data_IF_217975183242
#
_entry.id   IF_217975183242
#
_cell.length_a   1.000
_cell.length_b   1.000
_cell.length_c   1.000
_cell.angle_alpha   90.00
_cell.angle_beta   90.00
_cell.angle_gamma   90.00
#
_symmetry.space_group_name_H-M   'P 1'
#
loop_
_entity.id
_entity.type
_entity.pdbx_description
1 polymer ?
#
# COMPACT_ATOMS: atom_id res chain seq x y z
N UNK A 1 27.26 -11.77 19.86
CA UNK A 1 25.93 -12.29 19.18
C UNK A 1 25.21 -13.36 20.14
N UNK A 2 24.05 -13.13 19.98
CA UNK A 2 22.71 -14.41 20.60
C UNK A 2 21.49 -14.65 20.05
N UNK A 3 21.27 -15.49 19.58
CA UNK A 3 20.14 -16.19 19.10
C UNK A 3 18.69 -15.92 20.39
N UNK A 4 18.00 -15.01 20.79
CA UNK A 4 17.60 -15.03 21.84
C UNK A 4 15.95 -15.65 21.99
N UNK A 5 15.29 -15.71 20.61
CA UNK A 5 14.19 -16.83 20.57
C UNK A 5 14.16 -17.00 18.75
N UNK A 6 13.37 -18.01 18.91
CA UNK A 6 12.65 -18.51 17.86
C UNK A 6 11.88 -18.80 17.79
N UNK A 7 10.60 -18.66 16.54
CA UNK A 7 9.31 -18.27 16.87
C UNK A 7 8.82 -18.83 14.89
N UNK A 8 7.73 -19.62 15.06
CA UNK A 8 7.19 -19.98 13.91
C UNK A 8 5.69 -19.55 13.96
N UNK A 9 5.61 -18.64 12.64
CA UNK A 9 4.31 -17.41 12.72
C UNK A 9 3.39 -18.85 11.41
N UNK A 10 2.30 -17.50 11.47
CA UNK A 10 1.34 -18.00 10.76
C UNK A 10 1.19 -16.92 9.32
N UNK A 11 2.32 -15.87 9.40
CA UNK A 11 2.55 -15.23 8.42
C UNK A 11 3.68 -15.99 6.95
N UNK A 12 2.71 -15.20 6.34
CA UNK A 12 3.91 -15.43 4.84
C UNK A 12 4.25 -14.47 3.84
N UNK A 13 4.78 -14.88 3.23
CA UNK A 13 6.11 -13.72 1.91
C UNK A 13 6.06 -14.46 0.55
N UNK A 14 6.22 -13.98 -0.52
CA UNK A 14 6.35 -14.40 -1.46
C UNK A 14 5.34 -14.46 -1.98
N UNK A 15 4.85 -15.45 -3.54
CA UNK A 15 3.55 -15.27 -4.00
C UNK A 15 2.71 -16.32 -3.62
N UNK A 16 1.48 -16.14 -4.29
CA UNK A 16 0.53 -17.09 -3.80
C UNK A 16 0.49 -18.38 -4.09
N UNK A 17 1.69 -18.47 -5.37
CA UNK A 17 2.02 -19.66 -6.37
C UNK A 17 3.60 -20.88 -4.96
N UNK A 18 3.88 -19.92 -4.42
CA UNK A 18 4.65 -20.09 -3.80
C UNK A 18 5.48 -19.61 -2.45
N UNK A 19 4.18 -19.52 -1.21
CA UNK A 19 4.33 -18.83 -0.26
C UNK A 19 5.23 -19.40 0.64
N UNK A 20 5.79 -18.47 1.31
CA UNK A 20 7.35 -19.08 2.29
C UNK A 20 6.74 -18.40 3.51
N UNK A 21 6.70 -19.53 4.24
CA UNK A 21 5.89 -19.37 6.14
C UNK A 21 7.70 -18.59 6.50
N UNK A 22 7.06 -16.96 7.51
CA UNK A 22 7.98 -16.23 8.06
C UNK A 22 8.44 -17.30 9.71
N UNK A 23 9.36 -17.51 9.43
CA UNK A 23 10.36 -17.97 10.95
C UNK A 23 10.96 -16.72 11.24
N UNK A 24 10.67 -16.07 12.75
CA UNK A 24 11.43 -14.88 13.81
C UNK A 24 11.92 -15.23 14.46
N UNK A 25 12.98 -14.43 14.65
CA UNK A 25 14.36 -14.79 15.11
C UNK A 25 14.84 -13.32 15.86
N UNK A 26 14.90 -13.44 17.50
CA UNK A 26 15.48 -12.43 18.32
C UNK A 26 16.69 -12.29 18.10
N UNK A 27 17.70 -11.24 17.84
CA UNK A 27 19.01 -11.69 18.33
C UNK A 27 19.42 -10.03 18.85
N UNK A 28 20.34 -10.33 19.90
CA UNK A 28 21.42 -9.82 20.56
C UNK A 28 22.59 -9.53 20.38
N UNK A 29 23.37 -8.55 19.49
CA UNK A 29 24.31 -8.24 19.11
C UNK A 29 25.15 -6.78 19.11
N UNK A 30 25.87 -6.43 18.31
CA UNK A 30 26.57 -5.44 18.54
C UNK A 30 25.82 -4.08 18.23
N UNK A 31 25.61 -2.83 18.19
CA UNK A 31 24.79 -2.15 17.81
C UNK A 31 25.37 -1.37 16.25
N UNK A 32 24.47 -1.56 14.91
CA UNK A 32 24.84 -1.10 13.96
C UNK A 32 25.50 -2.32 12.94
N UNK A 33 26.26 -3.40 13.56
CA UNK A 33 26.39 -4.61 13.24
C UNK A 33 25.12 -5.00 11.96
N UNK A 34 25.99 -5.68 10.95
CA UNK A 34 24.42 -6.86 9.77
C UNK A 34 25.37 -7.73 10.12
N UNK A 35 24.09 -8.66 10.17
CA UNK A 35 24.18 -10.31 10.53
C UNK A 35 23.50 -10.59 9.53
N UNK A 36 23.73 -12.02 9.05
CA UNK A 36 23.59 -12.87 8.04
C UNK A 36 22.66 -13.78 8.83
N UNK A 37 21.53 -14.52 8.85
CA UNK A 37 20.78 -15.63 8.68
C UNK A 37 19.99 -16.64 7.56
N UNK A 38 20.26 -17.64 8.54
CA UNK A 38 19.97 -19.15 7.57
C UNK A 38 18.94 -19.75 8.66
N UNK A 39 17.94 -20.95 8.17
CA UNK A 39 17.45 -21.18 8.98
C UNK A 39 17.16 -22.99 8.30
N UNK A 40 17.46 -23.80 8.94
CA UNK A 40 17.34 -25.14 8.57
C UNK A 40 17.46 -25.82 9.21
N UNK A 41 16.42 -26.99 9.03
CA UNK A 41 16.08 -28.11 9.67
C UNK A 41 15.47 -29.47 9.26
N UNK A 42 15.12 -30.91 9.54
CA UNK A 42 14.98 -32.07 8.67
C UNK A 42 13.54 -31.71 7.98
N UNK A 43 13.66 -31.04 6.67
CA UNK A 43 12.36 -31.15 6.02
C UNK A 43 12.16 -29.34 5.69
N UNK A 44 13.18 -28.68 6.60
CA UNK A 44 12.59 -26.73 6.75
C UNK A 44 14.07 -26.17 5.87
N UNK A 45 13.65 -25.25 5.44
CA UNK A 45 14.78 -24.95 4.56
C UNK A 45 14.61 -23.06 4.37
N UNK A 46 15.51 -22.42 5.11
CA UNK A 46 15.65 -20.48 4.32
C UNK A 46 15.30 -20.57 2.69
N UNK A 47 14.92 -19.53 2.69
CA UNK A 47 14.79 -18.70 1.20
C UNK A 47 14.96 -17.77 1.31
N UNK A 48 15.97 -17.29 -0.03
CA UNK A 48 16.75 -16.19 -0.29
C UNK A 48 18.13 -15.77 0.76
N UNK A 49 18.69 -14.62 0.56
CA UNK A 49 19.79 -13.49 1.05
C UNK A 49 19.41 -12.99 2.41
N UNK A 50 19.30 -13.51 3.94
CA UNK A 50 18.71 -12.72 5.28
C UNK A 50 19.68 -12.14 5.66
N UNK A 51 19.84 -10.84 5.57
CA UNK A 51 20.63 -9.69 6.13
C UNK A 51 20.11 -8.49 7.17
N UNK A 52 20.47 -8.50 8.55
CA UNK A 52 19.47 -7.70 9.56
C UNK A 52 20.57 -6.73 10.26
N UNK A 53 20.46 -5.26 10.43
CA UNK A 53 20.96 -4.90 11.26
C UNK A 53 20.48 -4.15 12.10
N UNK A 54 21.61 -4.56 13.38
CA UNK A 54 21.11 -4.55 14.66
C UNK A 54 20.94 -3.07 15.27
N UNK A 55 19.97 -2.83 15.70
CA UNK A 55 19.29 -1.81 16.31
C UNK A 55 19.83 -1.02 17.11
N UNK A 56 19.66 0.23 17.68
CA UNK A 56 20.50 1.24 18.43
C UNK A 56 20.45 0.40 19.90
N UNK A 57 19.85 -0.14 20.39
CA UNK A 57 19.32 -1.25 21.14
C UNK A 57 20.31 -2.61 21.86
N UNK A 58 20.98 -2.74 20.27
CA UNK A 58 21.75 -3.98 20.88
C UNK A 58 20.51 -5.08 20.47
N UNK A 59 19.62 -5.35 19.93
CA UNK A 59 18.34 -6.07 19.48
C UNK A 59 18.04 -5.99 18.09
N UNK A 60 17.71 -7.08 17.17
CA UNK A 60 16.77 -6.72 16.17
C UNK A 60 16.33 -8.44 15.88
N UNK A 61 14.80 -7.95 15.53
CA UNK A 61 13.77 -8.98 15.07
C UNK A 61 14.04 -9.34 13.83
N UNK A 62 14.26 -10.34 13.12
CA UNK A 62 14.41 -11.13 11.68
C UNK A 62 13.54 -11.52 11.29
N UNK A 63 13.06 -11.33 10.06
CA UNK A 63 12.14 -12.23 9.32
C UNK A 63 12.70 -12.93 8.40
N UNK A 64 13.06 -14.50 8.57
CA UNK A 64 13.58 -15.60 7.60
C UNK A 64 12.11 -16.00 7.80
N UNK A 65 11.87 -16.14 5.60
CA UNK A 65 11.10 -16.86 5.01
C UNK A 65 11.94 -18.68 5.13
N UNK A 66 10.90 -19.22 5.49
CA UNK A 66 11.17 -20.55 4.66
C UNK A 66 10.29 -21.57 4.25
N UNK A 67 10.65 -22.90 4.13
CA UNK A 67 9.79 -23.41 3.01
C UNK A 67 9.95 -24.91 4.04
N UNK A 68 9.12 -26.00 3.98
CA UNK A 68 9.21 -27.09 4.93
C UNK A 68 7.71 -27.53 5.44
N UNK A 69 7.75 -28.31 6.11
CA UNK A 69 7.00 -29.51 6.74
C UNK A 69 7.08 -30.13 8.06
N UNK A 70 8.69 -29.76 8.42
CA UNK A 70 9.38 -30.19 9.31
C UNK A 70 9.15 -30.23 11.16
N UNK A 71 9.62 -30.42 11.80
CA UNK A 71 8.88 -30.19 13.10
C UNK A 71 10.03 -29.32 14.15
N UNK A 72 11.01 -29.49 13.65
CA UNK A 72 12.35 -28.06 14.55
C UNK A 72 12.89 -27.47 13.32
N UNK A 73 13.42 -26.66 13.55
CA UNK A 73 14.45 -24.92 12.95
C UNK A 73 15.16 -24.65 13.55
N UNK A 74 16.52 -24.87 13.23
CA UNK A 74 17.47 -23.99 13.93
C UNK A 74 18.06 -22.85 12.68
N UNK A 75 17.78 -21.36 13.62
CA UNK A 75 18.31 -20.73 13.34
C UNK A 75 20.16 -20.24 13.29
N UNK A 76 20.48 -20.00 12.63
CA UNK A 76 22.22 -19.53 12.57
C UNK A 76 22.33 -18.12 12.23
N UNK A 77 22.63 -16.98 13.02
CA UNK A 77 23.07 -15.69 13.11
C UNK A 77 24.64 -15.71 12.43
N UNK A 78 24.84 -14.97 11.67
CA UNK A 78 26.41 -15.01 11.55
C UNK A 78 27.30 -13.53 11.29
N UNK A 79 28.46 -13.35 12.08
CA UNK A 79 28.28 -11.95 11.74
C UNK A 79 30.50 -12.23 11.73
N UNK A 80 31.12 -12.52 10.38
CA UNK A 80 32.33 -12.89 10.16
C UNK A 80 32.75 -14.28 10.73
N UNK A 81 33.72 -13.79 12.17
CA UNK A 81 33.79 -15.49 12.99
C UNK A 81 32.84 -15.72 13.71
N UNK A 82 32.01 -14.79 14.33
CA UNK A 82 30.94 -14.68 15.26
C UNK A 82 29.45 -16.06 14.41
N UNK A 83 29.27 -16.78 15.79
CA UNK A 83 28.46 -17.59 14.84
C UNK A 83 27.58 -18.09 16.77
N UNK A 84 26.12 -17.94 16.25
CA UNK A 84 25.43 -18.32 17.53
C UNK A 84 23.89 -18.97 16.75
N UNK A 85 23.50 -20.24 17.62
CA UNK A 85 22.66 -20.74 16.70
C UNK A 85 21.41 -21.22 17.62
N UNK A 86 20.17 -21.35 17.38
CA UNK A 86 19.19 -21.63 18.38
C UNK A 86 18.00 -22.59 17.70
N UNK A 87 18.16 -23.42 18.27
CA UNK A 87 16.59 -24.73 17.75
C UNK A 87 15.52 -24.36 18.07
N UNK A 88 14.73 -24.56 17.40
CA UNK A 88 13.09 -24.54 18.04
C UNK A 88 12.55 -25.09 17.34
N UNK A 89 11.59 -25.72 18.35
CA UNK A 89 10.01 -26.29 17.50
C UNK A 89 9.36 -25.73 16.16
N UNK A 90 9.12 -26.27 15.12
CA UNK A 90 8.56 -25.33 13.98
C UNK A 90 7.53 -26.06 13.74
N UNK A 91 6.00 -25.41 13.49
CA UNK A 91 4.57 -25.54 13.24
C UNK A 91 4.71 -25.22 11.78
N UNK A 92 4.54 -26.18 10.83
CA UNK A 92 3.67 -25.76 9.05
C UNK A 92 2.97 -24.91 9.79
N UNK A 93 2.37 -23.92 9.12
CA UNK A 93 1.49 -22.89 9.02
C UNK A 93 0.68 -23.18 7.36
N UNK A 94 -0.55 -23.17 7.34
CA UNK A 94 -1.37 -23.07 6.62
C UNK A 94 -1.35 -21.58 5.77
N UNK A 95 -1.38 -20.97 4.39
CA UNK A 95 -1.09 -19.41 4.42
C UNK A 95 -2.43 -18.84 4.50
N UNK A 96 -3.73 -19.78 4.66
CA UNK A 96 -4.80 -19.52 5.05
C UNK A 96 -5.38 -18.55 3.69
N UNK A 97 -5.57 -17.46 3.99
CA UNK A 97 -6.94 -16.41 3.15
C UNK A 97 -6.12 -15.04 2.88
N UNK A 98 -6.07 -14.73 1.28
CA UNK A 98 -5.19 -13.43 0.98
C UNK A 98 -6.01 -12.53 1.56
N UNK A 99 -6.01 -11.36 2.09
CA UNK A 99 -6.30 -10.27 2.56
C UNK A 99 -6.01 -9.24 1.39
N UNK A 100 -6.72 -8.23 0.18
CA UNK A 100 -6.62 -7.34 -0.62
C UNK A 100 -6.97 -6.28 -0.08
N UNK A 101 -5.71 -5.49 0.25
CA UNK A 101 -5.64 -4.34 1.31
C UNK A 101 -6.15 -3.33 -0.29
N UNK A 102 -7.20 -2.70 -0.57
CA UNK A 102 -7.64 -1.71 -1.52
C UNK A 102 -7.72 0.11 -0.75
N UNK A 103 -5.69 0.67 -1.54
CA UNK A 103 -6.30 1.83 -0.87
C UNK A 103 -7.42 2.51 -1.81
N UNK A 104 -7.80 3.43 -1.47
CA UNK A 104 -8.46 4.71 -2.10
C UNK A 104 -9.55 5.73 -1.21
N UNK A 105 -9.86 6.75 -2.03
CA UNK A 105 -11.08 7.71 -1.70
C UNK A 105 -12.27 7.94 -1.89
N UNK A 106 -13.31 8.29 -1.01
CA UNK A 106 -14.28 7.90 -1.50
C UNK A 106 -14.46 10.19 -2.03
N UNK A 107 -15.44 10.23 -3.17
CA UNK A 107 -15.26 11.55 -3.75
C UNK A 107 -16.68 11.42 -4.32
N UNK A 108 -17.66 12.26 -3.64
CA UNK A 108 -18.77 13.39 -3.70
C UNK A 108 -18.33 14.74 -4.56
N UNK A 109 -18.87 14.36 -5.91
CA UNK A 109 -18.76 15.91 -6.30
C UNK A 109 -19.20 17.25 -6.12
N UNK A 110 -20.73 16.73 -5.67
CA UNK A 110 -21.24 17.64 -4.38
C UNK A 110 -22.34 16.64 -4.21
N UNK A 111 -22.47 16.67 -2.84
CA UNK A 111 -22.89 16.81 -1.49
C UNK A 111 -23.95 17.97 -0.26
N UNK A 112 -23.65 17.86 0.71
CA UNK A 112 -23.42 19.11 1.40
C UNK A 112 -22.68 20.51 0.72
N UNK A 113 -22.18 20.50 0.59
CA UNK A 113 -21.19 21.16 0.14
C UNK A 113 -20.54 21.16 -1.48
N UNK A 114 -20.10 22.51 -2.16
CA UNK A 114 -19.80 22.48 -4.05
C UNK A 114 -19.26 21.66 -4.18
N UNK A 115 -18.97 21.21 -5.66
CA UNK A 115 -17.44 20.50 -6.19
C UNK A 115 -16.24 21.46 -6.44
N UNK A 116 -16.67 23.00 -5.85
CA UNK A 116 -15.22 23.63 -5.79
C UNK A 116 -14.63 23.72 -4.77
N UNK A 117 -15.52 23.54 -3.30
CA UNK A 117 -14.70 23.20 -2.25
C UNK A 117 -14.46 21.79 -1.89
N UNK A 118 -15.29 20.20 -2.80
CA UNK A 118 -14.16 19.26 -2.48
C UNK A 118 -13.22 18.93 -3.19
N UNK A 119 -13.40 19.52 -5.15
CA UNK A 119 -12.23 19.90 -5.54
C UNK A 119 -10.66 20.19 -5.07
N UNK A 120 -10.67 21.34 -4.84
CA UNK A 120 -9.42 22.64 -4.86
C UNK A 120 -9.75 23.41 -3.59
N UNK A 121 -10.90 23.75 -3.03
CA UNK A 121 -10.81 25.04 -1.76
C UNK A 121 -10.93 24.58 -0.58
N UNK A 122 -11.11 23.02 -0.35
CA UNK A 122 -10.96 22.37 0.64
C UNK A 122 -9.92 22.54 1.40
N UNK A 123 -8.62 22.80 1.34
CA UNK A 123 -7.38 22.58 1.38
C UNK A 123 -7.22 24.09 2.28
N UNK A 124 -8.18 25.29 2.17
CA UNK A 124 -8.19 26.68 3.13
C UNK A 124 -9.05 26.42 3.72
N UNK A 125 -8.46 27.05 5.32
CA UNK A 125 -9.97 26.82 6.09
C UNK A 125 -10.60 28.09 5.88
N UNK A 126 -12.32 27.99 5.77
CA UNK A 126 -13.04 28.66 5.85
C UNK A 126 -12.80 29.87 6.71
N UNK A 127 -13.33 31.28 6.64
CA UNK A 127 -14.18 31.76 7.57
C UNK A 127 -15.74 31.82 7.06
N UNK A 128 -16.75 31.35 8.52
CA UNK A 128 -17.68 31.12 8.11
C UNK A 128 -18.61 32.49 7.69
N UNK A 129 -17.40 33.32 8.10
CA UNK A 129 -18.61 34.80 7.95
C UNK A 129 -18.22 35.37 6.72
N UNK A 130 -17.58 34.78 6.09
CA UNK A 130 -16.70 35.06 4.48
C UNK A 130 -18.07 34.36 3.77
N UNK A 131 -17.59 33.11 3.91
CA UNK A 131 -18.39 31.87 3.11
C UNK A 131 -19.97 31.44 3.31
N UNK A 132 -20.42 31.95 4.53
CA UNK A 132 -21.94 31.38 4.43
C UNK A 132 -22.06 29.79 5.05
N UNK A 133 -20.90 29.66 4.85
CA UNK A 133 -20.68 27.46 5.32
C UNK A 133 -20.71 27.79 6.67
N UNK A 134 -21.13 26.19 7.36
CA UNK A 134 -20.53 25.60 8.37
C UNK A 134 -18.87 25.74 8.79
N UNK A 135 -18.62 26.05 9.91
CA UNK A 135 -17.34 26.14 9.78
C UNK A 135 -16.76 24.70 10.37
N UNK A 136 -15.78 24.16 9.29
CA UNK A 136 -15.27 22.58 9.37
C UNK A 136 -14.41 22.30 10.44
N UNK A 137 -14.62 21.23 10.46
CA UNK A 137 -13.78 20.81 11.73
C UNK A 137 -12.33 20.24 11.16
N UNK A 138 -11.41 20.72 12.72
CA UNK A 138 -10.73 20.69 12.41
C UNK A 138 -9.71 19.37 11.60
N UNK A 139 -10.14 18.35 11.83
CA UNK A 139 -10.22 16.93 11.24
C UNK A 139 -9.88 16.93 9.80
N UNK A 140 -10.79 17.90 8.72
CA UNK A 140 -11.17 17.95 7.29
C UNK A 140 -10.40 19.00 6.30
N UNK A 141 -8.93 19.45 6.98
CA UNK A 141 -8.60 20.31 6.55
C UNK A 141 -7.25 19.52 5.40
N UNK A 142 -6.94 19.84 4.46
CA UNK A 142 -6.16 18.96 3.28
C UNK A 142 -6.76 18.08 2.39
N UNK A 143 -8.09 17.59 2.69
CA UNK A 143 -8.38 16.74 2.12
C UNK A 143 -9.48 17.21 0.83
N UNK A 144 -9.04 17.78 0.15
CA UNK A 144 -9.05 18.44 -1.33
C UNK A 144 -9.28 17.08 -2.00
N UNK A 145 -9.95 16.41 -3.10
CA UNK A 145 -9.39 15.56 -3.98
C UNK A 145 -8.10 15.63 -4.69
N UNK A 146 -7.82 17.02 -5.15
CA UNK A 146 -6.81 17.22 -5.46
C UNK A 146 -5.59 17.02 -4.69
N UNK A 147 -5.86 17.31 -3.20
CA UNK A 147 -4.92 17.09 -2.52
C UNK A 147 -4.40 15.26 -1.92
N UNK A 148 -5.95 14.77 -1.73
CA UNK A 148 -6.06 13.21 -2.00
C UNK A 148 -5.09 12.96 -3.05
N UNK A 149 -5.30 13.35 -4.15
CA UNK A 149 -4.50 12.31 -5.23
C UNK A 149 -3.21 12.89 -4.88
N UNK A 150 -2.59 13.54 -4.63
CA UNK A 150 -1.25 14.57 -4.74
C UNK A 150 -0.56 13.54 -3.22
N UNK A 151 -1.03 12.69 -2.11
CA UNK A 151 -0.75 12.55 -1.24
C UNK A 151 -0.90 10.93 -1.66
N UNK A 152 -1.34 10.43 -2.55
CA UNK A 152 -1.32 8.80 -3.02
C UNK A 152 -0.09 8.66 -4.01
N UNK A 153 0.18 9.72 -4.16
CA UNK A 153 1.33 9.47 -5.71
C UNK A 153 2.76 9.88 -5.08
N UNK A 154 2.48 10.76 -3.56
CA UNK A 154 3.75 11.15 -2.74
C UNK A 154 3.65 9.75 -1.75
N UNK A 155 3.04 8.91 -1.55
CA UNK A 155 3.26 7.87 -0.36
C UNK A 155 3.45 6.91 -2.07
N UNK A 156 2.73 6.57 -3.07
CA UNK A 156 3.32 6.05 -4.44
C UNK A 156 5.23 5.87 -4.99
N UNK A 157 5.57 7.02 -4.47
CA UNK A 157 7.05 7.51 -4.47
C UNK A 157 8.01 7.05 -3.55
N UNK A 158 7.44 6.55 -2.06
CA UNK A 158 8.06 6.79 -0.93
C UNK A 158 8.39 5.14 -1.03
N UNK A 159 7.42 4.20 -1.43
CA UNK A 159 6.77 2.85 -1.45
C UNK A 159 6.74 2.52 -2.36
N UNK A 160 7.69 1.50 -3.04
CA UNK A 160 7.39 0.94 -4.17
C UNK A 160 6.33 -0.15 -4.50
N UNK A 161 6.16 -0.67 -3.23
CA UNK A 161 4.91 -1.81 -3.16
C UNK A 161 3.41 -1.21 -3.01
N UNK A 162 3.28 0.31 -2.68
CA UNK A 162 2.06 0.69 -2.49
C UNK A 162 1.28 0.60 -3.93
N UNK A 163 -0.54 0.29 -3.90
CA UNK A 163 -1.10 0.17 -4.93
C UNK A 163 -2.28 1.15 -4.32
N UNK A 164 -2.94 1.81 -5.54
CA UNK A 164 -4.20 2.84 -5.09
C UNK A 164 -5.38 2.73 -6.16
N UNK A 165 -6.25 2.92 -5.86
CA UNK A 165 -7.21 3.33 -6.93
C UNK A 165 -7.87 4.71 -6.88
N UNK A 166 -7.80 4.98 -8.45
CA UNK A 166 -9.22 6.06 -8.89
C UNK A 166 -10.29 6.23 -9.43
N UNK A 167 -11.51 6.59 -9.55
CA UNK A 167 -12.45 6.54 -10.06
C UNK A 167 -12.86 7.58 -11.14
N UNK A 168 -12.90 9.01 -10.41
CA UNK A 168 -13.72 9.58 -11.34
C UNK A 168 -13.06 10.66 -11.82
N UNK A 169 -13.54 11.57 -13.41
CA UNK A 169 -13.15 12.42 -13.99
C UNK A 169 -12.90 13.76 -13.55
N UNK A 170 -13.93 13.66 -12.92
CA UNK A 170 -14.45 15.47 -12.28
C UNK A 170 -13.67 15.90 -11.47
N UNK A 171 -12.85 14.84 -10.37
CA UNK A 171 -11.56 15.83 -9.70
C UNK A 171 -10.38 14.89 -10.32
N UNK A 172 -10.29 13.76 -11.14
CA UNK A 172 -9.27 13.23 -11.90
C UNK A 172 -8.36 14.13 -12.87
N UNK A 173 -9.79 15.03 -13.51
CA UNK A 173 -9.67 16.36 -14.95
C UNK A 173 -8.98 17.37 -14.10
N UNK A 174 -9.74 17.62 -13.16
CA UNK A 174 -9.05 18.92 -12.60
C UNK A 174 -7.83 19.08 -12.04
N UNK A 175 -7.09 17.66 -11.45
CA UNK A 175 -5.84 17.74 -11.02
C UNK A 175 -5.02 17.66 -11.88
N UNK A 176 -5.15 16.41 -13.35
CA UNK A 176 -4.51 16.31 -14.34
C UNK A 176 -4.48 17.56 -15.21
N UNK A 177 -5.52 18.63 -14.91
CA UNK A 177 -5.09 19.61 -16.07
C UNK A 177 -3.88 20.80 -14.89
N UNK A 178 -4.30 21.17 -13.63
CA UNK A 178 -3.60 21.75 -12.93
C UNK A 178 -2.14 21.25 -12.60
N UNK A 179 -2.07 20.13 -12.61
CA UNK A 179 -0.42 19.58 -12.38
C UNK A 179 -0.05 18.99 -13.48
N UNK A 180 0.24 19.41 -14.26
CA UNK A 180 0.82 18.86 -15.96
C UNK A 180 2.52 18.13 -15.32
N UNK A 181 2.96 18.54 -14.54
CA UNK A 181 4.40 17.58 -14.57
C UNK A 181 4.55 16.26 -13.71
N UNK A 182 3.04 16.15 -13.12
CA UNK A 182 2.41 15.29 -12.72
C UNK A 182 1.89 13.52 -13.63
N UNK A 183 1.74 14.54 -14.78
CA UNK A 183 0.88 13.38 -15.45
C UNK A 183 1.56 12.13 -15.89
N UNK A 184 3.04 12.00 -16.02
CA UNK A 184 4.07 11.42 -16.47
C UNK A 184 4.35 10.53 -15.25
N UNK A 185 4.61 10.51 -14.13
CA UNK A 185 4.35 9.70 -13.17
C UNK A 185 3.33 8.56 -12.85
N UNK A 186 1.71 9.56 -13.24
CA UNK A 186 0.77 8.52 -12.67
C UNK A 186 0.67 8.16 -14.38
N UNK A 187 0.74 8.19 -15.55
CA UNK A 187 1.01 6.90 -16.65
C UNK A 187 1.81 5.65 -16.17
N UNK A 188 2.78 6.78 -15.49
CA UNK A 188 3.97 5.30 -14.99
C UNK A 188 3.10 4.10 -14.08
N UNK A 189 2.61 5.03 -13.14
CA UNK A 189 2.19 4.61 -12.25
C UNK A 189 0.80 3.07 -12.40
N UNK A 190 -0.09 3.93 -13.81
CA UNK A 190 -1.26 2.92 -14.18
C UNK A 190 -0.48 2.31 -15.40
N UNK A 191 0.32 2.21 -15.91
CA UNK A 191 1.09 1.02 -16.87
C UNK A 191 2.07 0.28 -16.25
N UNK A 192 1.84 0.26 -14.98
CA UNK A 192 2.70 -0.59 -13.83
C UNK A 192 1.45 -1.64 -13.00
N UNK A 193 0.82 -1.08 -12.81
CA UNK A 193 -0.59 -1.72 -12.25
C UNK A 193 -0.33 -0.80 -10.97
N UNK A 194 0.25 0.17 -10.70
CA UNK A 194 0.60 0.65 -9.17
C UNK A 194 -1.05 1.54 -9.06
N UNK A 195 -1.51 1.72 -9.90
CA UNK A 195 -2.71 2.76 -9.80
C UNK A 195 -3.51 2.05 -10.75
N UNK A 196 -4.79 1.69 -10.37
CA UNK A 196 -5.87 1.65 -11.50
C UNK A 196 -7.06 2.20 -11.31
N UNK A 197 -7.52 3.07 -12.38
CA UNK A 197 -8.49 3.71 -12.32
C UNK A 197 -9.79 2.75 -12.70
N UNK A 198 -10.98 3.04 -11.61
CA UNK A 198 -11.87 2.35 -11.38
C UNK A 198 -13.49 2.57 -11.60
N UNK A 199 -13.89 2.02 -12.47
CA UNK A 199 -15.29 2.47 -12.43
C UNK A 199 -15.63 2.72 -14.34
N UNK A 200 -14.50 3.52 -14.52
CA UNK A 200 -14.75 4.17 -16.19
C UNK A 200 -15.52 5.44 -16.85
N UNK A 201 -16.17 5.59 -15.54
CA UNK A 201 -17.52 6.84 -15.70
C UNK A 201 -16.85 8.10 -15.30
N UNK A 202 -17.81 8.93 -15.97
CA UNK A 202 -17.67 10.67 -15.59
C UNK A 202 -17.33 10.75 -13.88
N UNK A 203 -18.32 10.28 -13.13
CA UNK A 203 -17.99 10.25 -11.91
C UNK A 203 -19.39 9.16 -11.57
N UNK A 204 -19.27 8.60 -10.20
CA UNK A 204 -20.02 7.71 -9.39
C UNK A 204 -21.76 7.97 -9.80
N UNK A 205 -22.30 7.28 -11.09
CA UNK A 205 -24.03 7.98 -11.20
C UNK A 205 -25.09 7.03 -10.26
N UNK A 206 -25.82 8.08 -9.70
CA UNK A 206 -26.89 7.49 -9.31
C UNK A 206 -27.87 6.59 -10.01
N UNK A 207 -28.21 5.64 -9.51
CA UNK A 207 -28.93 3.77 -10.32
C UNK A 207 -30.40 4.13 -10.04
N UNK A 208 -30.85 4.70 -9.59
CA UNK A 208 -32.38 4.99 -8.86
C UNK A 208 -33.50 6.22 -9.46
N UNK A 209 -32.25 7.40 -10.11
CA UNK A 209 -33.23 8.57 -10.28
C UNK A 209 -32.39 9.16 -11.85
N UNK A 210 -31.55 8.13 -12.35
CA UNK A 210 -31.49 8.83 -13.45
C UNK A 210 -31.41 7.84 -14.69
N UNK A 211 -32.03 8.86 -15.91
CA UNK A 211 -32.29 8.17 -17.34
C UNK A 211 -31.43 7.79 -17.72
N UNK A 212 -31.77 6.53 -18.93
CA UNK A 212 -30.79 5.94 -19.80
C UNK A 212 -29.87 6.61 -20.48
N UNK A 213 -30.32 7.78 -20.99
CA UNK A 213 -29.29 8.74 -21.72
C UNK A 213 -28.14 9.53 -21.06
N UNK A 214 -28.60 9.57 -19.53
CA UNK A 214 -27.90 10.63 -18.86
C UNK A 214 -26.60 9.39 -18.32
N UNK A 215 -27.06 8.00 -18.10
CA UNK A 215 -25.87 7.00 -17.40
C UNK A 215 -25.15 6.40 -18.75
N UNK A 216 -25.50 6.53 -19.96
CA UNK A 216 -24.87 6.37 -21.08
C UNK A 216 -24.03 7.33 -21.51
N UNK A 217 -24.24 8.84 -21.49
CA UNK A 217 -23.31 9.60 -21.84
C UNK A 217 -22.04 10.03 -20.33
N UNK A 218 -22.80 9.62 -19.26
CA UNK A 218 -21.44 9.99 -17.85
C UNK A 218 -20.69 8.40 -18.51
N UNK A 219 -20.61 7.42 -18.58
CA UNK A 219 -20.32 6.24 -19.26
C UNK A 219 -19.03 6.57 -20.34
N UNK A 220 -19.58 6.91 -21.58
CA UNK A 220 -18.94 8.12 -22.50
C UNK A 220 -17.89 8.83 -22.38
N UNK A 221 -18.16 9.98 -21.59
CA UNK A 221 -17.10 10.70 -21.07
C UNK A 221 -16.10 10.13 -20.22
N UNK A 222 -16.69 9.71 -19.53
CA UNK A 222 -16.13 8.22 -18.60
C UNK A 222 -14.44 7.88 -19.52
N UNK A 223 -14.99 6.87 -20.10
CA UNK A 223 -14.34 6.02 -20.82
C UNK A 223 -13.57 6.74 -21.37
N UNK A 224 -14.20 8.06 -22.41
CA UNK A 224 -13.14 8.64 -23.43
C UNK A 224 -12.21 9.27 -22.64
N UNK A 225 -12.43 10.31 -21.20
CA UNK A 225 -11.28 10.64 -20.86
C UNK A 225 -10.08 9.71 -19.96
N UNK A 226 -10.45 8.74 -19.63
CA UNK A 226 -9.85 7.74 -18.74
C UNK A 226 -9.11 7.32 -19.68
N UNK A 227 -9.77 6.47 -20.85
CA UNK A 227 -8.59 6.16 -21.78
C UNK A 227 -7.94 6.74 -22.91
N UNK A 228 -8.49 7.72 -23.31
CA UNK A 228 -8.43 8.44 -23.92
C UNK A 228 -7.22 9.01 -23.80
N UNK A 229 -7.39 9.89 -22.94
CA UNK A 229 -6.40 11.38 -21.92
C UNK A 229 -5.62 10.72 -21.16
N UNK A 230 -5.99 9.65 -20.31
CA UNK A 230 -4.98 9.50 -18.89
C UNK A 230 -4.26 7.82 -19.55
N UNK A 231 -4.66 7.29 -20.63
CA UNK A 231 -4.24 5.92 -20.92
C UNK A 231 -4.45 4.72 -20.05
N UNK A 232 -5.50 5.04 -19.18
CA UNK A 232 -5.84 3.96 -18.11
C UNK A 232 -7.09 2.72 -18.84
N UNK A 233 -7.26 1.53 -18.53
CA UNK A 233 -7.94 0.67 -18.72
C UNK A 233 -9.07 0.25 -18.07
N UNK A 234 -9.80 0.90 -17.12
CA UNK A 234 -10.97 0.39 -16.17
C UNK A 234 -11.82 -0.53 -16.77
#
# INVERSE_FOLDING_TARGET
MRVTSVESTELFVGTVEQPYQVVVAEIEHVPGRQVRLTAEGPGVRAVGEILATVGEDGTVRAEIPVTGDGEHVTVTATDGADVARHTAPFTAAEPGWTMFMVSHFHYDPVWWNTQAAYTETWDVADDPASTGLPARTFDSRGQSGMSLVRAHCDLARRDPAYTFVLAEVDYLKPYWDAFPEERAFLRELIRTGRVEIMGGTYNEPNTNLTGAEATVRNALYGDGYQRGVMGASP
#
